data_IF_204828804701
#
_entry.id   IF_204828804701
#
_cell.length_a   1.000
_cell.length_b   1.000
_cell.length_c   1.000
_cell.angle_alpha   90.00
_cell.angle_beta   90.00
_cell.angle_gamma   90.00
#
_symmetry.space_group_name_H-M   'P 1'
#
loop_
_entity.id
_entity.type
_entity.pdbx_description
1 polymer ?
#
# COMPACT_ATOMS: atom_id res chain seq x y z
N UNK A 1 41.16 -38.43 42.22
CA UNK A 1 40.27 -38.77 41.84
C UNK A 1 38.76 -37.76 41.17
N UNK A 2 38.54 -37.11 42.35
CA UNK A 2 36.87 -36.64 41.97
C UNK A 2 37.38 -35.29 41.14
N UNK A 3 38.40 -34.76 41.48
CA UNK A 3 38.36 -33.29 40.26
C UNK A 3 38.83 -33.81 38.88
N UNK A 4 39.33 -34.78 38.77
CA UNK A 4 39.19 -35.28 37.24
C UNK A 4 37.83 -35.53 36.56
N UNK A 5 37.18 -36.40 37.52
CA UNK A 5 35.77 -36.66 36.97
C UNK A 5 34.92 -35.54 37.02
N UNK A 6 34.89 -35.11 37.40
CA UNK A 6 34.30 -33.54 37.46
C UNK A 6 34.47 -32.76 36.61
N UNK A 7 36.01 -32.38 35.88
CA UNK A 7 36.49 -32.04 34.70
C UNK A 7 36.48 -32.82 33.62
N UNK A 8 36.00 -33.98 33.25
CA UNK A 8 35.82 -35.22 32.51
C UNK A 8 34.13 -34.88 32.15
N UNK A 9 33.36 -34.78 32.85
CA UNK A 9 31.90 -34.87 32.75
C UNK A 9 31.50 -33.23 32.64
N UNK A 10 32.32 -32.11 32.98
CA UNK A 10 32.15 -30.37 32.17
C UNK A 10 32.54 -30.56 30.92
N UNK A 11 33.68 -31.06 30.61
CA UNK A 11 34.24 -31.27 29.05
C UNK A 11 33.40 -32.35 28.51
N UNK A 12 32.61 -33.12 28.58
CA UNK A 12 31.70 -34.11 28.09
C UNK A 12 30.23 -33.19 28.07
N UNK A 13 29.82 -32.47 28.54
CA UNK A 13 28.35 -31.49 28.60
C UNK A 13 28.58 -30.23 27.68
N UNK A 14 29.87 -29.98 27.93
CA UNK A 14 30.44 -28.72 27.10
C UNK A 14 30.50 -29.05 25.49
N UNK A 15 31.32 -30.35 25.24
CA UNK A 15 31.27 -30.60 23.63
C UNK A 15 30.07 -30.97 23.44
N UNK A 16 28.82 -31.70 24.38
CA UNK A 16 27.72 -32.30 23.41
C UNK A 16 27.14 -30.45 23.49
N UNK A 17 27.10 -30.01 24.03
CA UNK A 17 26.15 -28.18 24.31
C UNK A 17 26.89 -27.62 22.60
N UNK A 18 28.46 -27.91 22.67
CA UNK A 18 28.97 -27.17 21.58
C UNK A 18 28.53 -28.02 20.25
N UNK A 19 28.53 -29.23 19.94
CA UNK A 19 27.92 -29.93 18.67
C UNK A 19 26.02 -29.85 18.59
N UNK A 20 25.56 -29.65 20.02
CA UNK A 20 24.20 -29.53 19.51
C UNK A 20 23.98 -27.63 19.37
N UNK A 21 24.44 -27.20 19.41
CA UNK A 21 24.76 -25.49 19.16
C UNK A 21 25.51 -25.59 17.39
N UNK A 22 26.23 -26.35 16.98
CA UNK A 22 26.82 -26.51 15.70
C UNK A 22 26.10 -27.17 14.89
N UNK A 23 25.27 -28.15 15.44
CA UNK A 23 23.81 -28.49 14.41
C UNK A 23 22.74 -27.63 14.01
N UNK A 24 22.51 -27.17 15.84
CA UNK A 24 21.55 -25.89 15.37
C UNK A 24 21.70 -24.61 14.36
N UNK A 25 22.95 -24.14 14.20
CA UNK A 25 23.86 -23.57 13.76
C UNK A 25 23.64 -23.82 12.46
N UNK A 26 23.99 -25.42 11.77
CA UNK A 26 23.95 -25.66 10.36
C UNK A 26 22.63 -25.55 9.93
N UNK A 27 21.86 -26.10 10.74
CA UNK A 27 20.14 -25.82 10.20
C UNK A 27 19.25 -24.63 9.74
N UNK A 28 19.73 -24.00 10.67
CA UNK A 28 19.72 -22.45 11.03
C UNK A 28 20.44 -22.26 9.06
N UNK A 29 21.50 -22.44 8.80
CA UNK A 29 22.12 -21.79 7.54
C UNK A 29 21.85 -22.78 6.19
N UNK A 30 20.97 -23.49 6.53
CA UNK A 30 20.18 -24.53 5.45
C UNK A 30 18.92 -23.63 5.16
N UNK A 31 18.53 -23.38 6.54
CA UNK A 31 16.88 -22.82 6.23
C UNK A 31 17.45 -21.60 5.89
N UNK A 32 18.16 -20.69 5.71
CA UNK A 32 18.48 -19.40 5.23
C UNK A 32 18.85 -19.62 4.31
N UNK A 33 19.61 -20.70 3.42
CA UNK A 33 19.80 -20.80 1.77
C UNK A 33 18.51 -21.28 1.06
N UNK A 34 17.59 -21.90 1.72
CA UNK A 34 16.18 -22.59 1.33
C UNK A 34 15.54 -21.28 1.18
N UNK A 35 15.31 -20.45 2.08
CA UNK A 35 14.99 -18.74 1.79
C UNK A 35 15.41 -17.80 0.62
N UNK A 36 16.64 -18.05 0.70
CA UNK A 36 17.46 -17.18 -0.24
C UNK A 36 16.94 -17.59 -1.69
N UNK A 37 17.10 -18.58 -2.27
CA UNK A 37 16.66 -19.73 -2.98
C UNK A 37 14.76 -19.38 -3.41
N UNK A 38 14.28 -19.16 -2.43
CA UNK A 38 12.62 -18.84 -2.32
C UNK A 38 12.91 -17.34 -2.31
N UNK A 39 13.35 -16.90 -2.27
CA UNK A 39 13.24 -15.14 -2.51
C UNK A 39 14.12 -14.81 -4.10
N UNK A 40 14.83 -15.76 -4.50
CA UNK A 40 15.07 -15.22 -5.84
C UNK A 40 13.91 -15.50 -6.99
N UNK A 41 13.54 -17.21 -6.58
CA UNK A 41 12.24 -17.57 -7.61
C UNK A 41 11.03 -16.43 -7.25
N UNK A 42 10.77 -15.69 -6.16
CA UNK A 42 9.95 -14.81 -5.72
C UNK A 42 10.32 -13.25 -6.66
N UNK A 43 11.88 -13.15 -6.57
CA UNK A 43 12.27 -11.60 -7.29
C UNK A 43 12.05 -12.12 -8.95
N UNK A 44 12.37 -13.45 -9.00
CA UNK A 44 12.51 -13.55 -10.88
C UNK A 44 10.59 -13.76 -11.22
N UNK A 45 9.51 -13.81 -10.06
CA UNK A 45 7.99 -14.26 -10.28
C UNK A 45 7.72 -12.76 -10.37
N UNK A 46 8.25 -11.71 -9.51
CA UNK A 46 7.78 -10.23 -9.66
C UNK A 46 8.06 -9.98 -10.95
N UNK A 47 9.21 -9.82 -12.19
CA UNK A 47 9.94 -9.61 -12.51
C UNK A 47 8.65 -10.03 -14.10
N UNK A 48 8.15 -11.28 -13.93
CA UNK A 48 7.34 -11.31 -14.79
C UNK A 48 6.18 -11.23 -14.98
N UNK A 49 5.71 -10.73 -13.60
CA UNK A 49 4.64 -10.26 -13.42
C UNK A 49 4.39 -8.67 -13.73
N UNK A 50 5.60 -8.06 -13.43
CA UNK A 50 5.60 -6.65 -14.36
C UNK A 50 5.90 -6.51 -15.70
N UNK A 51 6.56 -7.89 -16.46
CA UNK A 51 6.18 -7.68 -17.90
C UNK A 51 4.74 -8.12 -18.31
N UNK A 52 3.88 -9.00 -18.07
CA UNK A 52 3.07 -8.80 -18.05
C UNK A 52 1.72 -7.91 -17.87
N UNK A 53 2.21 -6.95 -16.68
CA UNK A 53 1.40 -5.90 -16.67
C UNK A 53 1.74 -4.73 -17.74
N UNK A 54 2.98 -4.61 -18.13
CA UNK A 54 3.37 -3.96 -19.35
C UNK A 54 2.67 -4.11 -20.20
N UNK A 55 2.44 -5.74 -21.20
CA UNK A 55 1.97 -6.18 -22.08
C UNK A 55 0.37 -6.20 -22.09
N UNK A 56 -0.28 -6.10 -20.60
CA UNK A 56 -2.10 -5.74 -20.21
C UNK A 56 -2.39 -4.27 -20.77
N UNK A 57 -1.10 -3.12 -20.64
CA UNK A 57 -1.08 -2.24 -20.42
C UNK A 57 -1.29 -1.77 -21.90
N UNK A 58 -0.39 -2.20 -22.76
CA UNK A 58 -0.24 -2.15 -24.41
C UNK A 58 -1.56 -2.65 -25.16
N UNK A 59 -2.02 -3.21 -24.65
CA UNK A 59 -3.06 -4.92 -24.97
C UNK A 59 -4.65 -3.49 -24.32
N UNK A 60 -4.37 -2.77 -23.64
CA UNK A 60 -5.53 -2.26 -23.12
C UNK A 60 -5.68 -0.87 -23.74
N UNK A 61 -4.39 0.12 -24.56
CA UNK A 61 -4.16 0.81 -25.06
C UNK A 61 -4.54 0.94 -26.41
N UNK A 62 -4.58 -0.24 -26.93
CA UNK A 62 -4.71 -0.60 -28.21
C UNK A 62 -6.31 -1.25 -28.58
N UNK A 63 -7.07 -1.89 -27.09
CA UNK A 63 -8.68 -1.76 -27.44
C UNK A 63 -9.12 -0.94 -27.05
N UNK A 64 -8.74 0.41 -26.79
CA UNK A 64 -9.23 1.95 -26.28
C UNK A 64 -8.95 2.70 -27.70
N UNK A 65 -7.70 2.53 -28.53
CA UNK A 65 -7.89 2.86 -29.98
C UNK A 65 -8.73 2.36 -30.86
N UNK A 66 -8.63 0.82 -30.72
CA UNK A 66 -9.70 0.09 -31.15
C UNK A 66 -11.80 0.59 -31.40
N UNK A 67 -11.50 1.11 -29.71
CA UNK A 67 -12.91 1.49 -29.74
C UNK A 67 -13.27 2.97 -30.09
N UNK A 68 -12.46 3.58 -30.17
CA UNK A 68 -12.41 5.05 -30.77
C UNK A 68 -12.39 5.02 -32.11
N UNK A 69 -12.00 3.75 -33.07
CA UNK A 69 -12.26 4.20 -34.32
C UNK A 69 -13.38 3.17 -34.69
N UNK A 70 -14.36 2.61 -33.69
CA UNK A 70 -15.67 1.54 -33.80
C UNK A 70 -16.84 2.74 -33.73
N UNK A 71 -16.41 3.72 -32.52
CA UNK A 71 -17.37 5.05 -32.32
C UNK A 71 -16.77 5.99 -33.31
N UNK A 72 -16.24 6.43 -33.88
CA UNK A 72 -15.84 7.19 -35.36
C UNK A 72 -16.51 6.58 -36.48
N UNK A 73 -16.69 5.26 -36.56
CA UNK A 73 -17.21 4.20 -37.51
C UNK A 73 -18.83 4.60 -37.24
N UNK A 74 -19.22 4.35 -35.99
CA UNK A 74 -20.76 4.02 -35.57
C UNK A 74 -21.25 5.92 -36.05
N UNK A 75 -20.55 6.65 -35.63
CA UNK A 75 -21.44 8.21 -36.08
C UNK A 75 -21.11 8.29 -38.07
N UNK A 76 -20.51 7.78 -38.40
CA UNK A 76 -20.80 8.13 -39.67
C UNK A 76 -21.61 6.91 -40.23
N UNK A 77 -21.89 5.84 -39.88
CA UNK A 77 -22.66 4.70 -40.28
C UNK A 77 -24.63 5.57 -39.74
N UNK A 78 -24.59 6.16 -38.43
CA UNK A 78 -25.58 6.80 -38.44
C UNK A 78 -26.17 8.00 -39.49
N UNK A 79 -25.11 8.82 -39.70
CA UNK A 79 -25.09 9.79 -40.46
C UNK A 79 -25.63 9.27 -42.26
N UNK A 80 -25.43 8.22 -42.68
CA UNK A 80 -25.69 7.34 -43.62
C UNK A 80 -26.93 7.26 -43.56
N UNK A 81 -27.48 7.01 -42.71
CA UNK A 81 -28.54 5.89 -42.36
C UNK A 81 -29.58 6.96 -41.90
N UNK A 82 -29.07 8.72 -41.82
CA UNK A 82 -29.83 9.50 -41.21
C UNK A 82 -30.51 9.87 -43.13
N UNK A 83 -29.18 10.10 -43.68
CA UNK A 83 -29.62 10.44 -45.61
C UNK A 83 -30.50 9.54 -46.13
N UNK A 84 -30.19 7.96 -45.65
CA UNK A 84 -30.71 6.84 -46.63
C UNK A 84 -32.26 7.06 -46.15
N UNK A 85 -32.79 7.22 -44.67
CA UNK A 85 -33.65 7.16 -44.28
C UNK A 85 -34.35 8.86 -44.84
N UNK A 86 -33.68 9.99 -45.12
CA UNK A 86 -34.20 11.05 -46.11
C UNK A 86 -34.56 10.46 -47.54
N UNK A 87 -33.64 9.79 -48.07
CA UNK A 87 -33.93 9.97 -49.66
C UNK A 87 -35.30 8.65 -50.03
N UNK A 88 -35.54 8.17 -48.67
CA UNK A 88 -36.58 7.10 -48.61
C UNK A 88 -37.57 7.65 -48.59
N UNK A 89 -38.12 8.26 -47.48
CA UNK A 89 -39.09 9.47 -47.62
C UNK A 89 -39.35 10.48 -49.00
N UNK A 90 -38.30 10.63 -49.99
CA UNK A 90 -38.43 11.46 -51.31
C UNK A 90 -38.92 10.37 -52.00
N UNK A 91 -38.43 9.17 -51.99
CA UNK A 91 -38.96 8.24 -52.45
C UNK A 91 -40.06 7.52 -52.89
N UNK A 92 -40.60 7.78 -51.61
CA UNK A 92 -42.19 7.08 -51.45
C UNK A 92 -43.13 8.58 -51.83
N UNK A 93 -42.68 9.62 -51.15
CA UNK A 93 -43.36 10.63 -52.28
C UNK A 93 -43.57 10.50 -53.52
N UNK A 94 -42.42 10.37 -54.22
CA UNK A 94 -42.37 10.36 -55.42
C UNK A 94 -42.91 9.11 -56.26
N UNK A 95 -43.08 8.17 -55.71
CA UNK A 95 -43.87 7.03 -55.84
C UNK A 95 -44.80 7.24 -55.83
N UNK A 96 -45.59 8.06 -54.82
CA UNK A 96 -47.33 8.59 -54.80
C UNK A 96 -47.60 9.51 -55.93
N UNK A 97 -46.45 9.85 -56.11
CA UNK A 97 -46.96 10.83 -57.36
C UNK A 97 -47.08 10.63 -58.67
N UNK A 98 -46.19 9.16 -59.21
CA UNK A 98 -46.05 8.31 -60.24
C UNK A 98 -47.60 7.34 -60.00
N UNK A 99 -48.13 7.21 -59.02
CA UNK A 99 -49.24 6.59 -59.12
C UNK A 99 -50.50 7.06 -59.46
N UNK A 100 -50.35 8.32 -59.21
CA UNK A 100 -51.66 9.23 -59.49
C UNK A 100 -51.15 9.73 -61.15
N UNK A 101 -49.88 9.97 -61.27
CA UNK A 101 -50.22 10.51 -63.08
C UNK A 101 -50.68 9.06 -63.44
N UNK A 102 -50.18 8.11 -63.13
CA UNK A 102 -50.49 6.47 -63.91
C UNK A 102 -52.21 6.33 -63.94
N UNK A 103 -52.63 6.68 -62.80
CA UNK A 103 -54.34 6.15 -62.82
C UNK A 103 -54.87 7.82 -63.09
N UNK A 104 -54.46 8.66 -63.46
CA UNK A 104 -55.00 9.85 -64.58
C UNK A 104 -54.36 9.53 -66.03
N UNK A 105 -53.06 8.96 -66.68
CA UNK A 105 -53.26 8.25 -67.83
C UNK A 105 -54.13 7.07 -68.18
N UNK A 106 -54.26 6.53 -67.22
CA UNK A 106 -55.15 5.15 -67.41
C UNK A 106 -56.93 6.21 -67.66
N UNK A 107 -57.39 6.67 -67.53
CA UNK A 107 -58.93 7.51 -67.34
C UNK A 107 -58.95 8.05 -68.35
N UNK A 108 -57.65 8.59 -69.05
CA UNK A 108 -57.64 9.24 -70.59
C UNK A 108 -57.49 8.30 -71.66
N UNK A 109 -57.01 7.24 -71.41
CA UNK A 109 -57.02 6.16 -72.57
C UNK A 109 -58.26 5.67 -72.26
N UNK A 110 -59.07 5.13 -71.18
CA UNK A 110 -60.68 4.89 -71.31
C UNK A 110 -61.50 5.68 -71.52
N UNK A 111 -61.21 7.47 -71.82
CA UNK A 111 -62.16 8.30 -72.18
C UNK A 111 -61.46 8.71 -74.12
N UNK A 112 -60.22 8.22 -74.01
CA UNK A 112 -59.69 8.23 -75.69
C UNK A 112 -60.23 7.05 -76.43
N UNK A 113 -60.19 5.70 -76.10
CA UNK A 113 -60.73 4.60 -76.31
C UNK A 113 -62.47 4.29 -76.21
N UNK A 114 -62.85 5.50 -75.65
CA UNK A 114 -65.14 5.49 -76.03
C UNK A 114 -65.08 6.10 -76.91
N UNK A 115 -64.54 7.41 -76.63
CA UNK A 115 -64.37 8.46 -78.17
C UNK A 115 -63.96 7.86 -79.44
N UNK A 116 -63.23 6.99 -79.71
CA UNK A 116 -63.01 6.41 -80.98
C UNK A 116 -63.85 5.64 -81.20
N UNK A 117 -64.47 5.00 -80.03
CA UNK A 117 -65.73 3.82 -79.93
C UNK A 117 -66.76 4.21 -80.65
N UNK A 118 -67.13 5.33 -80.27
CA UNK A 118 -68.35 6.29 -80.93
C UNK A 118 -68.29 6.78 -82.25
N UNK A 119 -67.03 7.24 -82.72
CA UNK A 119 -66.35 7.88 -83.82
C UNK A 119 -66.42 6.54 -84.90
N UNK A 120 -65.94 4.96 -84.84
CA UNK A 120 -66.19 4.09 -85.37
C UNK A 120 -67.71 3.47 -85.34
N UNK A 121 -68.72 3.77 -84.66
CA UNK A 121 -69.88 3.29 -84.70
C UNK A 121 -70.51 4.41 -85.83
N UNK A 122 -70.49 6.06 -85.63
CA UNK A 122 -70.51 7.08 -86.48
C UNK A 122 -70.21 6.42 -88.05
N UNK A 123 -69.06 5.94 -87.60
CA UNK A 123 -68.47 5.49 -89.34
C UNK A 123 -68.99 4.23 -89.84
N UNK A 124 -69.44 3.53 -88.94
CA UNK A 124 -70.48 1.92 -89.41
C UNK A 124 -71.70 2.12 -90.26
N UNK A 125 -72.54 3.16 -89.49
CA UNK A 125 -73.81 4.06 -89.69
C UNK A 125 -73.62 4.49 -91.52
N UNK A 126 -72.78 5.33 -91.35
CA UNK A 126 -72.39 6.35 -92.62
C UNK A 126 -71.84 5.38 -94.23
N UNK A 127 -71.40 3.98 -93.61
CA UNK A 127 -70.84 3.17 -95.07
C UNK A 127 -72.37 2.63 -95.11
N UNK A 128 -73.41 2.14 -94.09
CA UNK A 128 -74.25 1.39 -94.72
C UNK A 128 -75.28 2.66 -95.49
N UNK A 129 -75.15 3.50 -94.81
CA UNK A 129 -76.17 4.52 -95.63
C UNK A 129 -75.29 4.73 -97.14
N UNK A 130 -74.16 5.03 -97.21
CA UNK A 130 -73.59 5.14 -98.68
C UNK A 130 -73.56 3.67 -99.75
N UNK A 131 -73.81 2.26 -98.60
CA UNK A 131 -73.95 1.12 -99.89
C UNK A 131 -75.61 1.08 -100.18
N UNK A 132 -76.54 1.98 -99.52
CA UNK A 132 -77.89 2.19 -99.89
C UNK A 132 -77.86 3.39 -100.76
N UNK A 133 -77.45 4.31 -100.91
CA UNK A 133 -76.77 5.15 -101.99
C UNK A 133 -76.42 4.51 -103.08
N UNK A 134 -75.75 3.53 -102.97
CA UNK A 134 -74.88 2.97 -103.98
C UNK A 134 -75.83 1.99 -105.05
N UNK A 135 -76.47 1.42 -103.80
CA UNK A 135 -77.61 0.58 -104.89
C UNK A 135 -78.86 1.07 -105.82
N UNK A 136 -79.16 2.77 -104.64
CA UNK A 136 -79.64 3.55 -105.79
C UNK A 136 -78.89 4.13 -107.04
N UNK A 137 -77.70 3.92 -106.99
CA UNK A 137 -76.93 4.67 -108.22
C UNK A 137 -76.57 3.07 -109.23
N UNK A 138 -76.84 2.31 -108.66
CA UNK A 138 -76.57 0.89 -109.39
C UNK A 138 -77.84 0.72 -110.38
N UNK A 139 -79.05 0.95 -109.70
CA UNK A 139 -80.20 1.21 -110.39
C UNK A 139 -80.68 1.77 -111.54
N UNK A 140 -79.78 3.45 -111.40
CA UNK A 140 -79.55 4.51 -112.39
C UNK A 140 -78.80 3.81 -113.66
N UNK A 141 -77.73 2.83 -113.16
CA UNK A 141 -76.63 2.66 -114.18
C UNK A 141 -77.05 1.26 -115.19
N UNK A 142 -78.20 0.86 -114.41
CA UNK A 142 -78.82 -0.21 -115.62
C UNK A 142 -79.39 0.31 -116.69
N UNK A 143 -79.97 1.63 -116.65
CA UNK A 143 -80.45 1.99 -117.62
C UNK A 143 -79.41 2.64 -118.37
N UNK A 144 -78.36 2.93 -117.83
CA UNK A 144 -77.44 3.69 -119.07
C UNK A 144 -76.41 2.50 -119.90
N UNK A 145 -76.46 1.24 -119.12
CA UNK A 145 -75.68 0.12 -119.66
C UNK A 145 -75.63 -0.24 -121.16
N UNK A 146 -76.75 -0.27 -121.72
CA UNK A 146 -76.71 -0.14 -123.32
C UNK A 146 -76.04 -0.07 -124.26
N UNK A 147 -75.37 1.95 -123.41
CA UNK A 147 -74.79 2.77 -124.33
C UNK A 147 -73.27 2.37 -123.71
N UNK A 148 -72.85 1.67 -122.86
CA UNK A 148 -71.88 1.69 -122.06
C UNK A 148 -70.71 0.41 -122.38
N UNK A 149 -71.00 -0.16 -122.64
CA UNK A 149 -70.04 -1.68 -123.40
C UNK A 149 -68.56 -1.21 -123.70
N UNK A 150 -68.32 0.09 -124.33
CA UNK A 150 -67.08 0.48 -125.07
C UNK A 150 -66.39 1.19 -123.89
N UNK A 151 -66.76 1.92 -123.04
CA UNK A 151 -66.26 2.89 -121.94
C UNK A 151 -65.56 1.29 -120.65
N UNK A 152 -66.39 0.16 -120.76
CA UNK A 152 -66.10 -0.46 -119.46
C UNK A 152 -64.50 -0.94 -119.60
N UNK A 153 -63.41 -1.20 -121.08
CA UNK A 153 -62.33 -1.88 -120.97
C UNK A 153 -61.39 -0.43 -119.91
N UNK A 154 -61.71 0.65 -120.34
CA UNK A 154 -60.27 1.78 -119.52
C UNK A 154 -60.83 1.65 -118.02
N UNK A 155 -62.03 1.33 -117.92
CA UNK A 155 -62.37 1.52 -116.16
C UNK A 155 -62.10 0.55 -115.10
N UNK A 156 -62.03 -0.92 -116.38
CA UNK A 156 -61.27 -2.53 -115.33
C UNK A 156 -60.08 -1.93 -115.09
N UNK A 157 -59.04 -1.20 -116.08
CA UNK A 157 -57.66 -0.92 -115.48
C UNK A 157 -57.54 -0.01 -114.76
N UNK A 158 -58.40 0.71 -114.83
CA UNK A 158 -58.13 1.98 -113.56
C UNK A 158 -58.34 1.32 -111.82
N UNK A 159 -59.71 -0.02 -112.08
CA UNK A 159 -60.19 -0.81 -110.76
C UNK A 159 -58.86 -1.87 -110.14
N UNK A 160 -58.17 -2.02 -111.06
CA UNK A 160 -57.33 -3.14 -111.15
C UNK A 160 -55.84 -2.06 -109.98
N UNK A 161 -55.51 -0.86 -110.54
CA UNK A 161 -54.50 -0.14 -109.69
C UNK A 161 -55.13 0.35 -108.41
N UNK A 162 -56.31 0.60 -108.43
CA UNK A 162 -57.16 0.46 -107.03
C UNK A 162 -57.15 -0.77 -105.75
N UNK A 163 -57.89 -1.56 -106.84
CA UNK A 163 -57.52 -2.97 -105.79
C UNK A 163 -55.97 -3.23 -105.32
N UNK A 164 -54.58 -2.99 -106.08
CA UNK A 164 -53.65 -3.69 -105.76
C UNK A 164 -52.90 -2.45 -104.37
N UNK A 165 -53.16 -1.11 -104.68
CA UNK A 165 -52.86 -0.28 -103.71
C UNK A 165 -53.74 -0.75 -102.50
N UNK A 166 -54.98 -0.35 -102.84
CA UNK A 166 -56.46 -0.99 -101.37
C UNK A 166 -55.21 -1.92 -100.01
N UNK A 167 -54.92 -3.54 -100.97
CA UNK A 167 -54.46 -4.64 -100.76
C UNK A 167 -53.46 -4.07 -100.44
N UNK A 168 -52.36 -3.44 -100.65
CA UNK A 168 -50.92 -3.42 -100.06
C UNK A 168 -51.20 -2.13 -98.58
N UNK A 169 -52.40 -1.44 -99.06
CA UNK A 169 -52.46 -0.48 -97.57
C UNK A 169 -53.03 -1.52 -96.54
N UNK A 170 -53.73 -2.71 -96.78
CA UNK A 170 -54.57 -3.14 -95.87
C UNK A 170 -54.01 -4.22 -95.28
N UNK A 171 -52.77 -5.03 -95.65
CA UNK A 171 -51.74 -5.36 -95.72
C UNK A 171 -50.84 -4.52 -94.56
N UNK A 172 -50.53 -3.37 -94.51
CA UNK A 172 -49.96 -2.41 -93.67
C UNK A 172 -50.55 -1.89 -92.88
N UNK A 173 -51.73 -1.70 -92.47
CA UNK A 173 -52.24 -1.79 -91.63
C UNK A 173 -52.29 -2.62 -90.41
N UNK A 174 -52.74 -4.39 -91.29
CA UNK A 174 -52.60 -5.48 -90.49
C UNK A 174 -51.36 -5.65 -89.59
N UNK A 175 -50.33 -5.46 -90.73
CA UNK A 175 -49.20 -5.26 -89.79
C UNK A 175 -48.95 -4.68 -88.75
N UNK A 176 -49.04 -3.25 -88.91
CA UNK A 176 -49.36 -1.78 -87.64
C UNK A 176 -50.37 -2.57 -86.34
N UNK A 177 -51.44 -3.17 -86.30
CA UNK A 177 -52.17 -3.53 -85.26
C UNK A 177 -51.37 -4.93 -84.63
N UNK A 178 -50.70 -5.86 -85.22
CA UNK A 178 -49.51 -7.12 -85.25
C UNK A 178 -48.48 -6.33 -83.97
N UNK A 179 -48.24 -5.37 -85.09
CA UNK A 179 -46.63 -4.66 -83.53
C UNK A 179 -47.31 -3.64 -82.85
N UNK A 180 -48.43 -3.61 -82.65
CA UNK A 180 -49.31 -2.99 -81.95
C UNK A 180 -49.90 -3.48 -80.51
N UNK A 181 -50.51 -4.78 -81.05
CA UNK A 181 -50.39 -5.75 -80.16
C UNK A 181 -49.50 -6.59 -79.04
N UNK A 182 -48.32 -6.88 -79.68
CA UNK A 182 -46.79 -6.93 -79.22
C UNK A 182 -46.53 -6.24 -78.54
N UNK A 183 -46.57 -4.84 -78.51
CA UNK A 183 -46.31 -3.46 -77.58
C UNK A 183 -47.41 -3.79 -76.69
N UNK A 184 -48.23 -4.06 -76.85
CA UNK A 184 -49.20 -3.98 -74.99
C UNK A 184 -48.48 -5.25 -74.49
N UNK A 185 -48.78 -6.57 -75.50
CA UNK A 185 -48.41 -7.78 -74.19
C UNK A 185 -47.34 -7.66 -73.64
N UNK A 186 -45.68 -6.95 -74.01
CA UNK A 186 -44.54 -6.21 -73.74
C UNK A 186 -44.75 -4.91 -72.48
N UNK A 187 -45.88 -4.02 -72.62
CA UNK A 187 -46.02 -3.28 -71.36
C UNK A 187 -47.11 -4.53 -70.45
N UNK A 188 -47.82 -5.15 -70.53
CA UNK A 188 -48.30 -6.06 -69.54
C UNK A 188 -47.28 -6.71 -68.84
N UNK A 189 -46.29 -7.37 -69.25
CA UNK A 189 -45.31 -8.28 -68.38
C UNK A 189 -44.43 -7.22 -67.95
N UNK A 190 -44.45 -6.05 -68.50
CA UNK A 190 -43.40 -4.62 -68.00
C UNK A 190 -44.50 -4.68 -66.40
N UNK A 191 -45.16 -4.53 -66.45
CA UNK A 191 -45.90 -3.92 -64.91
C UNK A 191 -46.26 -4.64 -64.22
N UNK A 192 -46.16 -6.17 -64.91
CA UNK A 192 -46.55 -7.63 -63.94
C UNK A 192 -45.32 -7.43 -63.10
N UNK A 193 -44.15 -7.58 -63.99
CA UNK A 193 -42.68 -7.52 -63.40
C UNK A 193 -42.25 -6.49 -63.03
N UNK A 194 -42.72 -5.42 -62.73
CA UNK A 194 -42.46 -4.17 -62.00
C UNK A 194 -43.54 -4.67 -60.51
N UNK A 195 -44.76 -5.03 -60.37
CA UNK A 195 -45.36 -5.09 -59.51
C UNK A 195 -44.97 -6.04 -58.37
N UNK A 196 -44.45 -7.24 -59.11
CA UNK A 196 -43.81 -8.29 -58.18
C UNK A 196 -42.53 -7.78 -57.83
N UNK A 197 -41.14 -7.32 -58.02
CA UNK A 197 -40.29 -6.12 -57.64
C UNK A 197 -40.87 -5.62 -56.50
N UNK A 198 -41.42 -4.79 -56.81
CA UNK A 198 -41.96 -3.86 -55.77
C UNK A 198 -42.58 -5.12 -54.47
N UNK A 199 -43.14 -6.07 -54.87
CA UNK A 199 -43.59 -6.99 -53.37
C UNK A 199 -42.29 -7.25 -52.82
N UNK A 200 -41.20 -8.20 -53.65
CA UNK A 200 -40.05 -8.41 -53.07
C UNK A 200 -39.55 -7.05 -52.31
N UNK A 201 -39.10 -6.26 -53.08
CA UNK A 201 -38.68 -5.03 -52.08
C UNK A 201 -39.18 -4.83 -50.70
N UNK A 202 -40.30 -4.94 -50.92
CA UNK A 202 -41.22 -4.62 -49.45
C UNK A 202 -41.20 -5.78 -48.33
N UNK A 203 -41.15 -6.93 -49.11
CA UNK A 203 -41.19 -7.78 -48.03
C UNK A 203 -39.58 -7.71 -47.49
N UNK A 204 -38.42 -7.61 -48.21
CA UNK A 204 -36.86 -7.42 -47.74
C UNK A 204 -37.04 -6.15 -47.23
N UNK A 205 -37.64 -5.07 -46.85
CA UNK A 205 -37.51 -3.88 -46.42
C UNK A 205 -38.21 -4.10 -44.81
N UNK A 206 -39.45 -4.98 -44.43
CA UNK A 206 -40.07 -5.60 -43.51
C UNK A 206 -39.07 -6.12 -43.08
N UNK A 207 -38.93 -7.39 -43.52
CA UNK A 207 -37.45 -8.19 -42.42
C UNK A 207 -36.39 -7.50 -42.48
N UNK A 208 -35.23 -6.46 -42.73
CA UNK A 208 -34.73 -5.61 -42.59
C UNK A 208 -34.95 -4.86 -41.44
N UNK A 209 -36.27 -4.48 -40.96
CA UNK A 209 -36.84 -3.60 -40.16
C UNK A 209 -36.86 -4.88 -39.07
N UNK A 210 -37.73 -5.75 -38.69
CA UNK A 210 -37.62 -6.98 -37.81
C UNK A 210 -36.52 -7.15 -37.41
N UNK A 211 -35.64 -7.43 -38.32
CA UNK A 211 -33.94 -7.40 -37.24
C UNK A 211 -33.27 -6.64 -37.19
N UNK A 212 -33.60 -4.94 -37.93
CA UNK A 212 -33.44 -3.89 -36.79
C UNK A 212 -33.77 -3.62 -35.39
N UNK A 213 -34.71 -3.82 -35.11
CA UNK A 213 -35.91 -3.76 -33.96
C UNK A 213 -35.13 -5.04 -33.31
N UNK A 214 -35.15 -6.12 -33.57
CA UNK A 214 -34.50 -7.62 -32.78
C UNK A 214 -32.47 -6.95 -31.88
N UNK A 215 -31.65 -6.24 -33.21
CA UNK A 215 -30.82 -6.01 -32.66
C UNK A 215 -30.78 -4.82 -31.56
N UNK A 216 -31.70 -3.52 -31.66
CA UNK A 216 -31.90 -2.75 -31.13
C UNK A 216 -32.31 -3.76 -29.70
N UNK A 217 -33.85 -3.96 -29.39
CA UNK A 217 -33.92 -4.76 -28.28
C UNK A 217 -32.87 -5.39 -27.54
N UNK A 218 -31.85 -6.38 -27.75
CA UNK A 218 -30.59 -7.64 -27.78
C UNK A 218 -29.44 -6.74 -27.28
N UNK A 219 -29.52 -4.86 -27.79
CA UNK A 219 -28.57 -4.18 -27.22
C UNK A 219 -29.21 -3.59 -25.59
N UNK A 220 -30.55 -3.05 -25.47
CA UNK A 220 -31.07 -2.84 -24.28
C UNK A 220 -30.49 -3.91 -23.49
N UNK A 221 -30.88 -5.13 -23.38
CA UNK A 221 -30.85 -6.32 -22.78
C UNK A 221 -29.23 -5.99 -22.15
N UNK A 222 -28.46 -6.18 -23.23
CA UNK A 222 -26.92 -6.02 -22.90
C UNK A 222 -26.58 -4.85 -22.02
N UNK A 223 -27.22 -4.03 -22.31
CA UNK A 223 -26.90 -2.45 -21.63
C UNK A 223 -27.16 -3.06 -20.33
N UNK A 224 -28.46 -3.37 -20.02
CA UNK A 224 -28.72 -3.57 -18.88
C UNK A 224 -27.79 -4.59 -17.73
N UNK A 225 -27.48 -5.77 -18.44
CA UNK A 225 -27.00 -6.65 -17.81
C UNK A 225 -25.47 -6.14 -17.57
N UNK A 226 -25.13 -5.16 -18.28
CA UNK A 226 -23.83 -4.36 -18.17
C UNK A 226 -23.90 -3.17 -16.73
N UNK A 227 -25.39 -2.85 -16.61
CA UNK A 227 -25.25 -1.70 -15.52
C UNK A 227 -25.31 -2.90 -14.23
N UNK A 228 -26.04 -3.40 -14.43
CA UNK A 228 -25.95 -4.79 -13.19
C UNK A 228 -24.21 -5.48 -12.89
N UNK A 229 -23.78 -5.59 -13.96
CA UNK A 229 -22.50 -5.85 -13.72
C UNK A 229 -21.80 -4.96 -12.88
N UNK A 230 -21.90 -3.70 -13.60
CA UNK A 230 -21.35 -2.71 -13.09
C UNK A 230 -21.38 -1.62 -11.60
N UNK A 231 -22.45 -1.90 -11.34
CA UNK A 231 -23.36 -1.64 -9.93
C UNK A 231 -22.80 -2.56 -8.98
N UNK A 232 -22.81 -4.23 -9.26
CA UNK A 232 -21.78 -5.14 -8.54
C UNK A 232 -20.85 -5.04 -7.88
N UNK A 233 -19.76 -4.60 -9.52
CA UNK A 233 -18.78 -4.09 -9.35
C UNK A 233 -18.32 -3.07 -8.32
N UNK A 234 -18.93 -2.22 -8.43
CA UNK A 234 -19.07 -1.16 -7.25
C UNK A 234 -19.50 -1.59 -6.09
N UNK A 235 -20.06 -2.04 -5.98
CA UNK A 235 -20.65 -2.75 -4.27
C UNK A 235 -19.48 -3.76 -3.91
N UNK A 236 -18.86 -4.33 -4.22
CA UNK A 236 -17.98 -5.02 -4.29
C UNK A 236 -16.48 -4.65 -4.09
N UNK A 237 -16.54 -3.46 -4.69
CA UNK A 237 -15.26 -2.58 -4.28
C UNK A 237 -15.21 -1.90 -3.43
N UNK A 238 -16.49 -1.34 -2.87
CA UNK A 238 -16.75 -0.10 -1.76
C UNK A 238 -16.85 -1.30 -0.54
N UNK A 239 -16.83 -2.43 -0.71
CA UNK A 239 -17.06 -4.05 0.54
C UNK A 239 -15.60 -4.16 0.86
N UNK A 240 -14.85 -4.13 -0.01
CA UNK A 240 -13.44 -4.39 -0.42
C UNK A 240 -12.50 -3.24 0.40
N UNK A 241 -13.00 -2.04 -0.04
CA UNK A 241 -12.58 -1.05 0.57
C UNK A 241 -12.56 -0.87 2.27
N UNK A 242 -14.31 -1.13 2.54
CA UNK A 242 -14.04 -0.97 3.95
C UNK A 242 -13.32 -2.54 4.70
N UNK A 243 -13.57 -3.42 3.90
CA UNK A 243 -12.47 -4.52 4.48
C UNK A 243 -11.27 -4.02 4.67
N UNK A 244 -10.25 -3.37 3.97
CA UNK A 244 -9.17 -2.46 4.13
C UNK A 244 -9.40 -1.41 5.15
N UNK A 245 -9.99 -0.70 5.14
CA UNK A 245 -10.34 0.23 6.59
C UNK A 245 -10.24 -0.18 7.48
N UNK A 246 -11.17 -1.65 8.00
CA UNK A 246 -11.40 -2.78 8.59
C UNK A 246 -9.79 -3.27 9.45
N UNK A 247 -9.41 -3.35 8.69
CA UNK A 247 -7.91 -4.17 8.39
C UNK A 247 -6.80 -3.03 9.00
N UNK A 248 -6.75 -2.17 8.33
CA UNK A 248 -5.83 -0.98 8.44
C UNK A 248 -5.71 -0.53 10.17
N UNK A 249 -7.28 -0.45 10.77
CA UNK A 249 -7.97 -0.24 12.09
C UNK A 249 -7.38 -1.41 12.79
N UNK A 250 -7.26 -2.57 12.54
CA UNK A 250 -6.88 -3.91 13.21
C UNK A 250 -5.37 -4.06 12.97
N UNK A 251 -4.87 -3.68 12.21
CA UNK A 251 -3.52 -3.49 12.10
C UNK A 251 -2.75 -2.85 12.96
N UNK A 252 -3.59 -1.06 13.78
CA UNK A 252 -2.94 -0.37 13.79
C UNK A 252 -3.32 -0.73 15.88
N UNK A 253 -4.14 -1.06 15.96
CA UNK A 253 -4.82 -1.81 17.25
C UNK A 253 -3.86 -3.00 17.46
N UNK A 254 -3.77 -3.70 16.78
CA UNK A 254 -2.33 -4.97 16.68
C UNK A 254 -0.68 -4.38 17.06
N UNK A 255 -0.41 -3.03 16.17
CA UNK A 255 0.92 -2.21 16.86
C UNK A 255 0.91 -1.48 18.44
N UNK A 256 -0.63 -1.19 18.45
CA UNK A 256 -0.51 -0.28 19.93
C UNK A 256 -0.70 -1.40 21.23
N UNK A 257 -1.38 -2.74 20.51
CA UNK A 257 -1.18 -3.41 21.46
C UNK A 257 0.79 -4.66 21.51
N UNK A 258 0.89 -4.15 20.50
CA UNK A 258 2.54 -4.96 20.68
C UNK A 258 3.47 -3.64 21.52
N UNK A 259 3.55 -2.52 21.18
CA UNK A 259 4.27 -1.53 21.96
C UNK A 259 3.77 -1.92 23.33
N UNK A 260 2.61 -2.27 23.09
CA UNK A 260 2.61 -2.35 25.13
C UNK A 260 3.24 -3.31 25.63
N UNK A 261 3.21 -4.25 24.71
CA UNK A 261 3.64 -5.76 25.34
C UNK A 261 5.13 -5.52 25.13
N UNK A 262 5.62 -4.75 24.57
CA UNK A 262 7.73 -4.53 23.71
C UNK A 262 7.51 -3.71 25.73
N UNK A 263 7.14 -2.58 26.14
CA UNK A 263 6.95 -2.04 27.01
C UNK A 263 6.59 -2.68 28.63
N UNK A 264 5.83 -3.17 28.74
CA UNK A 264 5.88 -4.80 29.86
C UNK A 264 7.12 -4.96 29.70
N UNK A 265 7.44 -6.04 28.65
CA UNK A 265 8.16 -6.78 28.59
C UNK A 265 9.91 -5.80 29.32
N UNK A 266 9.82 -4.96 28.47
CA UNK A 266 11.25 -4.46 29.08
C UNK A 266 10.95 -3.98 30.31
N UNK A 267 9.94 -3.23 30.93
CA UNK A 267 9.37 -2.73 32.81
C UNK A 267 9.99 -4.73 33.34
N UNK A 268 9.53 -5.69 32.76
CA UNK A 268 9.60 -6.78 33.46
C UNK A 268 10.86 -7.44 33.78
N UNK A 269 11.43 -6.78 32.24
CA UNK A 269 13.43 -7.05 31.97
C UNK A 269 13.94 -6.41 33.31
N UNK A 270 13.36 -5.17 33.44
CA UNK A 270 14.19 -3.98 34.62
C UNK A 270 14.15 -4.70 36.30
N UNK A 271 12.73 -5.54 36.32
CA UNK A 271 11.96 -5.61 37.72
C UNK A 271 13.28 -6.98 37.87
N UNK A 272 13.02 -7.77 37.20
CA UNK A 272 14.15 -9.19 37.53
C UNK A 272 15.73 -8.71 37.30
N UNK A 273 15.80 -7.97 36.85
CA UNK A 273 17.66 -7.45 36.88
C UNK A 273 17.68 -6.64 38.39
N UNK A 274 16.76 -5.98 38.87
CA UNK A 274 17.11 -5.41 40.24
C UNK A 274 16.84 -6.26 41.29
N UNK A 275 15.88 -7.05 41.59
CA UNK A 275 15.94 -8.41 42.13
C UNK A 275 17.23 -8.98 42.31
N UNK A 276 17.87 -9.44 40.94
CA UNK A 276 18.67 -10.32 40.92
C UNK A 276 19.82 -9.48 41.73
N UNK A 277 20.16 -8.13 41.34
CA UNK A 277 21.26 -7.21 42.00
C UNK A 277 21.48 -7.04 43.85
N UNK A 278 19.92 -7.21 44.04
CA UNK A 278 20.07 -6.80 45.42
C UNK A 278 20.22 -8.74 46.33
N UNK A 279 19.80 -9.59 45.65
CA UNK A 279 20.61 -10.59 46.43
C UNK A 279 22.13 -10.71 46.20
N UNK A 280 22.55 -10.61 45.01
CA UNK A 280 24.26 -10.63 44.97
C UNK A 280 24.87 -9.46 45.88
N UNK A 281 24.35 -7.99 46.05
CA UNK A 281 25.06 -7.27 47.19
C UNK A 281 24.82 -7.65 48.39
N UNK A 282 23.56 -8.22 49.10
CA UNK A 282 22.95 -8.47 50.36
C UNK A 282 24.36 -9.72 50.55
N UNK A 283 24.98 -10.86 49.29
CA UNK A 283 25.17 -11.40 49.71
C UNK A 283 26.90 -11.36 49.90
N UNK A 284 26.85 -10.25 49.06
CA UNK A 284 28.26 -9.31 49.30
C UNK A 284 28.39 -8.83 50.89
N UNK A 285 27.70 -8.06 51.17
CA UNK A 285 27.37 -7.66 52.46
C UNK A 285 27.37 -8.57 53.63
N UNK A 286 26.87 -9.57 53.44
CA UNK A 286 27.83 -10.78 54.50
C UNK A 286 29.21 -11.20 54.03
N UNK A 287 29.57 -11.16 52.95
CA UNK A 287 30.80 -11.86 52.79
C UNK A 287 31.92 -10.96 52.97
N UNK A 288 31.62 -9.69 53.33
CA UNK A 288 32.41 -8.31 53.73
C UNK A 288 32.42 -8.67 55.43
N UNK A 289 31.29 -8.78 55.97
CA UNK A 289 31.14 -8.50 57.23
C UNK A 289 31.97 -10.02 57.84
N UNK A 290 31.90 -10.57 57.77
CA UNK A 290 32.60 -12.40 57.71
C UNK A 290 34.07 -11.75 57.25
N UNK A 291 34.70 -11.61 56.62
CA UNK A 291 36.20 -10.94 56.01
C UNK A 291 37.06 -10.09 57.02
N UNK A 292 35.97 -9.14 57.28
CA UNK A 292 35.85 -8.09 58.29
C UNK A 292 36.08 -8.08 59.63
N UNK A 293 35.66 -9.39 60.09
CA UNK A 293 35.53 -10.02 61.50
C UNK A 293 36.65 -9.77 62.04
N UNK A 294 37.61 -10.50 61.41
CA UNK A 294 38.90 -10.51 61.95
C UNK A 294 39.45 -9.06 62.62
N UNK A 295 40.28 -9.25 63.83
CA UNK A 295 41.12 -7.57 64.25
C UNK A 295 41.86 -6.63 63.82
N UNK A 296 42.64 -7.63 62.48
CA UNK A 296 43.44 -7.09 61.54
C UNK A 296 42.80 -5.97 60.54
N UNK A 297 41.34 -6.04 60.29
CA UNK A 297 40.46 -5.19 58.80
C UNK A 297 39.40 -4.24 59.77
N UNK A 298 39.51 -4.29 61.25
CA UNK A 298 38.49 -3.89 61.92
C UNK A 298 38.33 -2.03 61.26
N UNK A 299 38.86 -1.26 60.94
CA UNK A 299 39.06 0.12 60.83
C UNK A 299 39.03 0.37 59.27
N UNK A 300 38.55 -0.43 58.33
CA UNK A 300 38.41 -0.84 56.95
C UNK A 300 37.05 -0.49 56.72
N UNK A 301 36.76 -1.57 57.82
CA UNK A 301 34.91 -1.60 57.22
C UNK A 301 34.10 -0.77 56.84
N UNK A 302 34.20 0.44 57.66
CA UNK A 302 33.23 1.42 57.38
C UNK A 302 33.12 2.07 55.91
N UNK A 303 34.61 2.29 55.28
CA UNK A 303 35.09 2.58 53.75
C UNK A 303 34.22 1.69 53.38
N UNK A 304 34.74 0.55 53.47
CA UNK A 304 34.16 -1.01 52.52
C UNK A 304 32.60 -1.16 52.10
N UNK A 305 32.01 -0.51 53.08
CA UNK A 305 30.13 -0.66 52.90
C UNK A 305 29.74 0.60 52.56
N UNK A 306 30.51 1.66 53.10
CA UNK A 306 30.19 2.97 51.71
C UNK A 306 30.36 2.79 50.42
N UNK A 307 31.70 2.20 50.27
CA UNK A 307 31.84 1.98 48.69
C UNK A 307 31.07 0.79 48.41
N UNK A 308 30.58 -0.09 48.45
CA UNK A 308 29.59 -1.16 48.40
C UNK A 308 28.24 -0.37 48.31
N UNK A 309 27.86 0.59 48.94
CA UNK A 309 26.38 1.11 48.46
C UNK A 309 26.64 2.42 47.86
N UNK A 310 27.97 2.48 47.35
CA UNK A 310 27.96 3.39 46.34
C UNK A 310 27.49 2.84 44.70
N UNK A 311 28.67 1.54 45.36
CA UNK A 311 28.49 0.92 43.91
C UNK A 311 26.79 0.36 43.35
N UNK A 312 26.34 0.22 44.44
CA UNK A 312 24.65 -0.61 44.22
C UNK A 312 24.60 0.52 43.67
N UNK A 313 23.79 1.75 44.59
CA UNK A 313 23.59 3.05 43.74
C UNK A 313 23.86 3.47 42.83
N UNK A 314 24.71 2.91 41.83
CA UNK A 314 25.89 3.50 40.60
C UNK A 314 24.97 2.90 39.56
N UNK A 315 24.95 1.28 39.96
CA UNK A 315 24.37 -0.21 39.26
C UNK A 315 22.64 0.13 39.42
N UNK A 316 22.22 1.28 40.20
CA UNK A 316 20.61 1.34 40.27
C UNK A 316 20.31 2.29 39.10
N UNK A 317 21.22 3.43 39.07
CA UNK A 317 20.77 4.48 38.33
C UNK A 317 21.62 4.12 36.66
N UNK A 318 22.45 3.74 36.41
CA UNK A 318 22.32 3.30 35.01
C UNK A 318 21.33 2.41 33.85
N UNK A 319 20.56 2.10 34.27
CA UNK A 319 20.28 1.06 33.90
C UNK A 319 18.78 2.18 33.34
N UNK A 320 18.26 2.73 34.98
CA UNK A 320 17.35 3.96 35.26
C UNK A 320 17.32 4.76 33.89
N UNK A 321 18.85 5.30 33.89
CA UNK A 321 19.02 6.47 32.74
C UNK A 321 19.26 6.54 31.15
N UNK A 322 19.75 5.23 30.85
CA UNK A 322 20.29 5.34 29.64
C UNK A 322 19.58 4.04 29.36
N UNK A 323 18.43 4.25 29.03
CA UNK A 323 17.15 2.88 28.44
C UNK A 323 17.41 2.63 26.51
N UNK A 324 18.43 3.26 26.17
CA UNK A 324 18.69 3.29 24.58
C UNK A 324 19.66 1.91 24.00
N UNK A 325 20.38 1.09 25.04
CA UNK A 325 21.06 -0.11 24.13
C UNK A 325 21.36 -1.13 25.70
N UNK A 326 20.94 -2.45 25.51
CA UNK A 326 21.12 -3.41 26.30
C UNK A 326 22.38 -3.84 26.43
N UNK A 327 23.28 -3.72 25.56
CA UNK A 327 24.80 -4.43 25.37
C UNK A 327 25.64 -3.20 25.91
N UNK A 328 25.60 -1.92 25.62
CA UNK A 328 26.41 -1.01 25.99
C UNK A 328 26.21 -1.01 27.63
N UNK A 329 24.67 -0.89 28.08
CA UNK A 329 24.48 -1.15 29.77
C UNK A 329 25.25 -2.44 30.26
N UNK A 330 25.46 -3.56 29.80
CA UNK A 330 25.74 -4.52 30.20
C UNK A 330 27.32 -4.36 30.24
N UNK A 331 27.85 -3.83 29.44
CA UNK A 331 29.11 -3.86 28.92
C UNK A 331 29.82 -2.65 30.67
N UNK A 332 29.25 -1.27 30.58
CA UNK A 332 29.43 -0.38 31.32
C UNK A 332 29.38 -1.16 32.69
N UNK A 333 27.94 -2.07 33.17
CA UNK A 333 27.56 -2.36 34.69
C UNK A 333 29.05 -3.51 35.17
N UNK A 334 29.56 -4.02 33.87
CA UNK A 334 30.82 -5.54 33.69
C UNK A 334 32.03 -4.20 34.64
N UNK A 335 31.93 -3.10 33.95
CA UNK A 335 33.57 -2.60 34.31
C UNK A 335 33.38 -1.71 35.61
N UNK A 336 31.78 -1.09 35.56
CA UNK A 336 31.69 -0.66 37.52
C UNK A 336 32.38 -2.03 38.12
N UNK A 337 31.39 -3.37 38.51
CA UNK A 337 31.69 -4.51 39.01
C UNK A 337 33.30 -4.32 39.04
N UNK A 338 34.31 -4.45 38.00
CA UNK A 338 35.51 -4.56 38.06
C UNK A 338 36.31 -4.08 38.84
N UNK A 339 36.00 -2.58 38.30
CA UNK A 339 36.61 -1.15 39.47
C UNK A 339 36.79 -1.68 40.83
N UNK A 340 34.91 -1.64 41.47
CA UNK A 340 35.12 -2.54 42.39
C UNK A 340 35.40 -3.16 43.24
N UNK A 341 35.82 -4.42 42.32
CA UNK A 341 36.49 -5.68 42.86
C UNK A 341 38.23 -5.54 43.21
N UNK A 342 38.79 -4.51 42.11
CA UNK A 342 39.78 -3.97 42.28
C UNK A 342 40.56 -3.39 43.22
N UNK A 343 39.63 -2.10 43.63
CA UNK A 343 39.58 -1.72 44.87
C UNK A 343 39.14 -1.91 46.13
N UNK A 344 38.45 -2.37 46.56
CA UNK A 344 38.00 -3.33 47.65
C UNK A 344 39.39 -4.28 47.89
N UNK A 345 39.76 -5.07 46.91
CA UNK A 345 41.01 -6.09 46.99
C UNK A 345 42.32 -5.34 47.51
N UNK A 346 42.86 -4.24 46.81
CA UNK A 346 43.40 -3.52 46.78
C UNK A 346 43.40 -2.57 48.09
N UNK A 347 42.40 -2.31 48.78
CA UNK A 347 42.05 -1.77 50.32
C UNK A 347 41.95 -2.79 51.43
N UNK A 348 41.84 -4.02 50.94
CA UNK A 348 42.13 -4.95 51.88
C UNK A 348 43.64 -5.95 52.21
N UNK A 349 44.52 -5.92 51.09
CA UNK A 349 45.70 -5.96 50.84
C UNK A 349 46.10 -5.20 51.57
N UNK A 350 46.32 -3.46 51.35
CA UNK A 350 46.62 -2.58 52.22
C UNK A 350 46.78 -2.88 53.66
N UNK A 351 45.10 -3.09 54.50
CA UNK A 351 45.00 -3.08 55.69
C UNK A 351 45.79 -4.53 56.56
N UNK A 352 45.81 -5.69 55.49
CA UNK A 352 46.69 -6.60 55.90
C UNK A 352 48.34 -6.56 55.79
N UNK A 353 48.76 -5.31 54.59
CA UNK A 353 50.38 -4.68 54.95
C UNK A 353 50.41 -3.96 56.27
N UNK A 354 49.40 -3.34 56.32
CA UNK A 354 49.79 -2.48 57.33
C UNK A 354 49.28 -2.47 58.63
N UNK A 355 48.98 -3.67 59.12
CA UNK A 355 48.84 -4.67 60.23
C UNK A 355 49.92 -4.43 60.76
N UNK A 356 50.41 -3.95 61.69
CA UNK A 356 51.39 -3.89 62.74
C UNK A 356 50.65 -4.55 64.33
N UNK A 357 51.87 -4.94 65.35
CA UNK A 357 50.83 -5.93 66.35
C UNK A 357 51.15 -5.11 67.14
N UNK A 358 49.95 -4.18 67.95
CA UNK A 358 50.34 -3.32 69.01
C UNK A 358 50.28 -3.98 70.03
N UNK A 359 49.59 -5.07 70.33
CA UNK A 359 49.35 -5.70 71.66
C UNK A 359 50.44 -6.42 71.66
N UNK A 360 51.05 -7.07 70.74
CA UNK A 360 52.75 -7.60 70.99
C UNK A 360 53.70 -6.70 71.03
N UNK A 361 53.57 -5.62 70.27
CA UNK A 361 54.56 -4.54 70.85
C UNK A 361 54.62 -3.58 72.69
N UNK A 362 52.97 -3.52 72.68
CA UNK A 362 52.88 -3.02 74.58
C UNK A 362 53.44 -4.39 75.10
N UNK A 363 53.13 -5.70 74.74
CA UNK A 363 53.84 -6.48 76.45
C UNK A 363 55.23 -6.80 75.61
N UNK A 364 55.79 -6.64 74.90
CA UNK A 364 57.09 -6.34 74.82
C UNK A 364 58.02 -5.17 75.21
N UNK A 365 57.25 -4.20 75.46
CA UNK A 365 57.34 -3.04 76.43
C UNK A 365 57.46 -2.62 77.57
N UNK A 366 56.04 -3.67 78.05
CA UNK A 366 55.64 -3.99 79.58
C UNK A 366 56.63 -5.28 79.77
N UNK A 367 57.28 -5.84 79.40
CA UNK A 367 57.95 -7.09 79.39
C UNK A 367 59.71 -6.20 79.74
N UNK A 368 60.14 -5.14 79.26
CA UNK A 368 61.43 -4.65 79.09
C UNK A 368 61.41 -3.35 80.08
N UNK A 369 60.42 -3.22 80.27
CA UNK A 369 60.01 -2.01 81.66
C UNK A 369 60.28 -2.90 82.86
N UNK A 370 59.63 -4.38 83.01
CA UNK A 370 59.38 -5.07 83.91
C UNK A 370 60.96 -5.75 84.46
N UNK A 371 61.63 -5.89 83.28
CA UNK A 371 62.67 -6.01 83.62
C UNK A 371 63.76 -4.82 83.96
N UNK A 372 63.67 -3.97 83.02
CA UNK A 372 64.37 -2.62 83.80
C UNK A 372 64.45 -2.55 85.46
N UNK A 373 63.02 -2.98 85.77
CA UNK A 373 62.77 -2.78 87.46
C UNK A 373 63.27 -3.50 88.15
N UNK A 374 63.11 -4.96 87.46
CA UNK A 374 63.83 -6.01 88.35
C UNK A 374 65.22 -6.02 88.59
N UNK A 375 66.25 -5.47 87.38
CA UNK A 375 67.66 -4.85 87.45
C UNK A 375 67.87 -3.77 88.39
N UNK A 376 66.87 -2.66 88.57
CA UNK A 376 67.01 -1.69 89.64
C UNK A 376 66.59 -2.02 90.70
N UNK A 377 65.56 -3.16 90.93
CA UNK A 377 65.23 -3.56 92.54
C UNK A 377 66.66 -4.29 92.67
N UNK A 378 66.89 -5.54 91.76
CA UNK A 378 68.35 -5.96 92.06
C UNK A 378 69.93 -5.37 92.61
N UNK A 379 69.80 -4.01 91.98
CA UNK A 379 70.82 -3.33 92.56
C UNK A 379 70.86 -1.74 93.42
N UNK A 380 69.33 -2.01 94.22
CA UNK A 380 69.22 -1.50 95.08
C UNK A 380 69.31 -2.45 96.44
N UNK A 381 69.26 -3.77 96.23
CA UNK A 381 69.14 -4.95 97.63
C UNK A 381 70.30 -5.38 97.71
N UNK A 382 71.37 -4.64 96.60
CA UNK A 382 73.03 -5.29 97.25
C UNK A 382 73.41 -3.75 97.90
N UNK A 383 72.92 -2.78 98.11
CA UNK A 383 73.32 -1.76 99.22
C UNK A 383 72.52 -1.65 100.35
N UNK A 384 71.35 -2.77 100.45
CA UNK A 384 70.49 -2.29 101.92
C UNK A 384 71.25 -3.24 103.27
N UNK A 385 72.54 -3.19 103.08
CA UNK A 385 73.33 -4.22 103.79
C UNK A 385 74.36 -3.91 105.05
N UNK A 386 73.95 -2.16 104.80
CA UNK A 386 75.31 -1.22 105.90
C UNK A 386 74.25 0.16 106.82
N UNK A 387 73.75 -0.40 107.74
CA UNK A 387 73.41 1.12 108.74
C UNK A 387 71.95 1.20 108.33
N UNK A 388 71.13 0.41 109.83
CA UNK A 388 69.73 1.09 110.54
C UNK A 388 70.27 2.03 111.43
N UNK A 389 69.37 2.61 111.51
CA UNK A 389 68.79 4.23 112.22
C UNK A 389 69.21 5.57 111.73
N UNK A 390 68.66 6.46 110.99
CA UNK A 390 67.27 6.88 112.07
C UNK A 390 66.59 7.83 110.85
N UNK A 391 65.13 8.16 111.46
CA UNK A 391 64.27 8.71 110.94
C UNK A 391 64.55 10.06 110.02
N UNK A 392 63.83 10.31 108.90
CA UNK A 392 63.23 11.23 108.13
C UNK A 392 62.87 11.22 106.27
N UNK A 393 61.63 12.01 106.37
CA UNK A 393 61.01 11.89 105.20
C UNK A 393 61.98 11.19 103.89
N UNK A 394 61.32 10.01 103.58
CA UNK A 394 62.16 9.35 101.72
C UNK A 394 61.37 10.19 100.70
N UNK A 395 62.27 11.06 100.11
CA UNK A 395 62.09 11.83 99.25
C UNK A 395 61.88 10.79 97.79
N UNK A 396 61.12 11.09 96.63
CA UNK A 396 60.65 10.68 95.56
C UNK A 396 61.87 10.32 94.73
N UNK A 397 62.42 9.35 93.73
CA UNK A 397 63.49 9.41 92.94
C UNK A 397 63.47 10.36 91.89
N UNK A 398 64.54 11.71 91.64
CA UNK A 398 64.12 12.52 90.57
C UNK A 398 64.51 11.94 89.24
N UNK A 399 63.63 11.00 88.55
CA UNK A 399 64.33 10.71 87.63
C UNK A 399 62.32 10.84 86.26
N UNK A 400 61.47 10.83 87.29
CA UNK A 400 59.89 11.27 87.08
C UNK A 400 59.70 12.70 86.24
N UNK A 401 60.79 14.13 86.63
CA UNK A 401 60.87 14.73 86.73
C UNK A 401 61.79 15.62 85.75
N UNK A 402 62.30 15.22 85.05
CA UNK A 402 63.67 15.76 84.03
C UNK A 402 63.66 15.89 82.42
N UNK A 403 62.05 14.74 82.24
CA UNK A 403 62.99 15.02 80.70
C UNK A 403 61.32 15.70 79.85
N UNK A 404 60.70 17.05 80.47
CA UNK A 404 59.98 17.81 79.53
C UNK A 404 60.55 19.07 79.93
N UNK A 405 61.30 20.27 79.46
CA UNK A 405 61.60 21.57 79.42
C UNK A 405 63.05 21.64 80.44
N UNK A 406 63.76 22.04 79.97
CA UNK A 406 64.04 23.28 78.90
C UNK A 406 65.56 23.37 78.16
N UNK A 407 65.43 24.84 77.19
CA UNK A 407 66.78 25.24 76.72
C UNK A 407 67.73 24.39 76.11
N UNK A 408 69.05 25.12 75.55
CA UNK A 408 68.91 26.15 74.61
C UNK A 408 70.07 26.63 73.80
N UNK A 409 69.73 27.02 72.57
CA UNK A 409 69.53 28.24 72.08
C UNK A 409 70.43 28.13 70.46
N UNK A 410 69.54 29.43 69.29
CA UNK A 410 70.55 30.28 68.78
C UNK A 410 70.71 29.90 67.24
N UNK A 411 70.02 30.17 66.27
CA UNK A 411 70.47 30.78 64.79
C UNK A 411 70.64 29.55 64.17
N UNK A 412 70.09 29.91 62.69
CA UNK A 412 70.45 30.17 61.53
C UNK A 412 69.19 30.31 60.65
N UNK A 413 68.85 31.36 60.05
CA UNK A 413 67.99 31.85 58.62
C UNK A 413 66.45 30.98 58.04
N UNK A 414 66.43 31.92 57.83
CA UNK A 414 64.95 32.23 56.57
C UNK A 414 63.88 31.40 56.54
N UNK A 415 62.76 33.05 56.64
CA UNK A 415 61.32 33.13 56.41
C UNK A 415 61.24 32.70 54.80
N UNK A 416 59.66 32.30 54.25
CA UNK A 416 58.03 32.59 54.82
C UNK A 416 57.44 31.26 54.79
N UNK A 417 55.91 31.77 54.50
CA UNK A 417 55.35 32.45 54.69
C UNK A 417 53.45 31.83 54.94
N UNK A 418 52.38 32.54 55.71
CA UNK A 418 51.14 32.83 55.79
C UNK A 418 50.75 33.99 56.56
N UNK A 419 49.75 34.42 55.38
CA UNK A 419 49.24 35.75 55.82
C UNK A 419 48.22 35.51 56.25
N UNK A 420 47.61 36.22 57.65
CA UNK A 420 46.34 36.90 57.72
C UNK A 420 46.25 38.15 58.28
N UNK A 421 45.63 39.03 57.83
CA UNK A 421 45.23 40.89 57.79
C UNK A 421 43.97 40.92 58.89
N UNK A 422 43.62 41.77 59.99
CA UNK A 422 42.86 42.54 60.11
C UNK A 422 43.54 43.80 60.91
N UNK A 423 42.94 44.93 61.01
CA UNK A 423 43.32 46.15 61.29
C UNK A 423 42.72 46.92 60.53
N UNK A 424 41.57 47.93 60.99
CA UNK A 424 40.61 49.04 61.65
C UNK A 424 41.18 50.02 60.07
N UNK A 425 39.78 50.31 60.69
CA UNK A 425 39.43 52.25 59.80
C UNK A 425 38.80 52.42 58.38
N UNK A 426 37.38 52.65 58.74
CA UNK A 426 36.45 53.49 58.09
C UNK A 426 36.15 53.00 56.25
N UNK A 427 35.48 53.20 55.64
CA UNK A 427 34.17 54.08 55.06
C UNK A 427 32.79 53.71 54.86
N UNK A 428 31.95 54.53 54.98
CA UNK A 428 30.47 54.42 54.64
C UNK A 428 29.59 53.89 53.56
N UNK A 429 28.68 53.26 53.12
CA UNK A 429 27.76 53.55 52.52
C UNK A 429 27.29 52.39 51.77
N UNK A 430 25.45 52.27 52.10
CA UNK A 430 24.54 51.82 51.04
C UNK A 430 24.40 50.34 50.16
N UNK A 431 23.08 49.92 51.28
CA UNK A 431 22.07 49.21 51.09
C UNK A 431 21.90 48.52 49.56
N UNK A 432 21.15 47.57 49.98
CA UNK A 432 19.86 46.73 49.53
C UNK A 432 20.23 44.86 49.03
N UNK A 433 19.01 44.19 49.12
CA UNK A 433 17.99 43.95 49.52
C UNK A 433 17.67 42.80 49.29
N UNK A 434 17.00 41.55 50.14
CA UNK A 434 15.93 40.59 49.50
C UNK A 434 16.43 39.22 49.47
N UNK A 435 15.92 37.93 49.49
CA UNK A 435 14.52 38.01 50.58
C UNK A 435 14.71 36.23 50.79
N UNK A 436 14.54 35.92 52.02
CA UNK A 436 13.03 35.26 52.58
C UNK A 436 13.32 33.32 51.78
N UNK A 437 13.76 32.13 52.61
CA UNK A 437 13.40 31.26 52.54
C UNK A 437 12.29 31.09 53.61
N UNK A 438 10.65 30.42 53.12
CA UNK A 438 10.08 30.05 54.03
C UNK A 438 9.32 28.42 53.82
N UNK A 439 9.38 27.47 54.56
CA UNK A 439 8.57 26.45 54.96
C UNK A 439 7.35 26.81 55.28
N UNK A 440 6.31 26.18 54.84
CA UNK A 440 4.86 25.74 55.66
C UNK A 440 4.06 24.60 55.61
N UNK A 441 3.29 24.34 56.69
CA UNK A 441 3.11 22.88 57.23
C UNK A 441 1.44 22.33 57.37
N UNK A 442 1.53 21.29 57.00
CA UNK A 442 0.30 20.02 56.49
C UNK A 442 -0.73 20.80 57.42
N UNK A 443 -2.15 19.79 56.56
CA UNK A 443 -3.04 20.58 56.81
C UNK A 443 -3.82 18.98 57.80
N UNK A 444 -4.28 19.35 58.60
CA UNK A 444 -5.45 18.40 58.71
C UNK A 444 -7.04 19.03 59.99
N UNK A 445 -8.02 19.30 59.13
CA UNK A 445 -9.82 19.00 59.57
C UNK A 445 -10.39 19.74 60.45
N UNK A 446 -11.25 20.28 60.10
CA UNK A 446 -12.39 20.22 61.12
C UNK A 446 -12.49 21.06 62.39
N UNK A 447 -13.00 22.21 62.80
CA UNK A 447 -14.74 21.91 62.99
C UNK A 447 -15.26 23.14 62.49
#
# INVERSE_FOLDING_TARGET
MCYQLQGAAFRRQTERLVNDLKRSANFAEDKLKDLDKKSGKLLQRSDGILSTLNVIDEQTQQVVESSKKVSDHVSVVKEYSEEIFNQSVQISATQSELQNEQEKMKNKIEDGIATLHDSYKNLGQKMEDLKTETVEVEKKINEVGNAMSDKMSNLQSKANEIRDVAGVSLDKQKQLMDGQSKALEGLQSLTEFQSQAFTESRDTLKELAEFGHKQQEALIERQEQLEEAHQRLVANSKSILAAQEAFEEKQASMFVALDKLFALHNTLLFESRMIKAFFVYSISTLIVYVLTSTKQTYTVRTNLYLGLCAAFMLEFAIPRMLSNNIEKQLWIINIVRLLFLLLTSAQLLHAIYTYKDYEQLNHRMLVDMMERLRNLRSNSKERDLCLEMDSSSVHWPSWITNDLLEEDDANSHQDPDYFLIEGTGENSLTTSSMAARKYNLRPRSRH
#
